data_IF_346659883401
#
_entry.id   IF_346659883401
#
_cell.length_a   1.000
_cell.length_b   1.000
_cell.length_c   1.000
_cell.angle_alpha   90.00
_cell.angle_beta   90.00
_cell.angle_gamma   90.00
#
_symmetry.space_group_name_H-M   'P 1'
#
loop_
_entity.id
_entity.type
_entity.pdbx_description
1 polymer ?
#
# COMPACT_ATOMS: atom_id res chain seq x y z
N UNK A 1 -4.51 -13.87 11.71
CA UNK A 1 -3.90 -14.40 10.24
C UNK A 1 -5.18 -15.24 9.91
N UNK A 2 -5.76 -14.22 8.67
CA UNK A 2 -6.60 -14.93 7.96
C UNK A 2 -6.25 -15.81 6.88
N UNK A 3 -7.40 -17.32 7.08
CA UNK A 3 -7.09 -18.35 6.08
C UNK A 3 -7.62 -18.74 4.80
N UNK A 4 -8.05 -17.43 4.26
CA UNK A 4 -8.93 -17.03 3.15
C UNK A 4 -8.54 -16.19 2.37
N UNK A 5 -8.83 -15.74 1.23
CA UNK A 5 -8.33 -14.74 0.22
C UNK A 5 -9.84 -13.38 0.44
N UNK A 6 -9.32 -12.40 -0.06
CA UNK A 6 -10.64 -11.45 0.39
C UNK A 6 -11.37 -11.55 -1.01
N UNK A 7 -11.65 -11.98 -2.06
CA UNK A 7 -12.16 -12.86 -2.80
C UNK A 7 -12.29 -11.15 -3.94
N UNK A 8 -11.09 -10.51 -4.13
CA UNK A 8 -10.82 -9.40 -5.13
C UNK A 8 -11.61 -8.13 -4.64
N UNK A 9 -12.41 -7.88 -3.22
CA UNK A 9 -13.06 -7.29 -1.92
C UNK A 9 -12.10 -6.52 -1.28
N UNK A 10 -12.05 -5.01 -2.02
CA UNK A 10 -10.88 -4.41 -1.16
C UNK A 10 -11.68 -3.41 -0.32
N UNK A 11 -13.19 -3.82 -0.08
CA UNK A 11 -13.79 -3.00 1.31
C UNK A 11 -13.45 -3.36 2.62
N UNK A 12 -13.04 -5.01 2.61
CA UNK A 12 -12.30 -5.97 3.30
C UNK A 12 -10.73 -5.48 4.12
N UNK A 13 -10.10 -4.79 3.45
CA UNK A 13 -8.93 -4.86 3.93
C UNK A 13 -8.52 -3.76 5.16
N UNK A 14 -7.64 -4.10 5.69
CA UNK A 14 -7.57 -3.64 7.40
C UNK A 14 -6.21 -2.85 7.26
N UNK A 15 -5.60 -2.43 8.49
CA UNK A 15 -4.94 -1.52 9.06
C UNK A 15 -3.61 -2.40 9.18
N UNK A 16 -2.87 -1.87 8.16
CA UNK A 16 -1.29 -3.02 8.28
C UNK A 16 -1.25 -3.53 6.70
N UNK A 17 -2.24 -3.89 5.94
CA UNK A 17 -2.27 -4.49 5.37
C UNK A 17 -1.46 -4.04 3.81
N UNK A 18 -0.78 -4.68 3.01
CA UNK A 18 -0.06 -4.50 1.97
C UNK A 18 -0.79 -4.89 0.72
N UNK A 19 -0.86 -4.33 -0.64
CA UNK A 19 -1.19 -4.85 -1.62
C UNK A 19 -0.49 -4.23 -2.67
N UNK A 20 0.12 -5.36 -3.54
CA UNK A 20 1.18 -5.84 -4.43
C UNK A 20 0.43 -5.71 -6.18
N UNK A 21 0.95 -4.92 -6.71
CA UNK A 21 0.57 -4.81 -8.32
C UNK A 21 1.98 -3.96 -8.79
N UNK A 22 1.74 -4.86 -10.26
CA UNK A 22 2.94 -4.81 -11.61
C UNK A 22 2.51 -3.68 -12.26
N UNK A 23 1.49 -2.46 -12.28
CA UNK A 23 1.60 -1.44 -12.86
C UNK A 23 1.42 -0.41 -12.43
N UNK A 24 1.82 0.88 -12.55
CA UNK A 24 1.61 1.98 -11.86
C UNK A 24 0.36 2.78 -11.90
N UNK A 25 -0.23 2.08 -12.95
CA UNK A 25 -2.04 2.59 -13.36
C UNK A 25 -2.81 1.74 -12.14
N UNK A 26 -2.45 0.53 -12.31
CA UNK A 26 -3.00 -0.52 -11.31
C UNK A 26 -3.22 0.22 -9.60
N UNK A 27 -1.99 0.43 -9.42
CA UNK A 27 -1.09 1.14 -8.33
C UNK A 27 -2.08 2.29 -7.53
N UNK A 28 -2.31 3.38 -8.68
CA UNK A 28 -3.28 4.57 -8.11
C UNK A 28 -4.95 3.99 -8.14
N UNK A 29 -4.71 3.01 -9.39
CA UNK A 29 -7.01 2.38 -9.26
C UNK A 29 -7.38 1.87 -7.83
N UNK A 30 -6.43 1.00 -7.89
CA UNK A 30 -5.70 0.48 -6.13
C UNK A 30 -6.31 1.00 -4.91
N UNK A 31 -5.11 1.76 -4.84
CA UNK A 31 -5.00 3.08 -4.02
C UNK A 31 -6.69 3.90 -3.84
N UNK A 32 -7.13 4.36 -4.90
CA UNK A 32 -8.10 5.31 -5.24
C UNK A 32 -9.47 4.07 -4.39
N UNK A 33 -9.72 3.14 -4.86
CA UNK A 33 -10.98 2.07 -4.34
C UNK A 33 -10.59 1.69 -3.00
N UNK A 34 -9.68 1.84 -2.78
CA UNK A 34 -9.20 1.40 -1.29
C UNK A 34 -9.94 2.24 -0.18
N UNK A 35 -9.09 3.83 -0.83
CA UNK A 35 -9.63 5.04 0.15
C UNK A 35 -10.93 5.34 0.06
N UNK A 36 -11.45 5.54 -1.22
CA UNK A 36 -12.97 5.31 -1.34
C UNK A 36 -14.35 4.70 -0.54
N UNK A 37 -13.15 2.36 -0.72
CA UNK A 37 -13.80 1.85 0.23
C UNK A 37 -14.59 1.77 2.01
N UNK A 38 -12.86 2.16 2.18
CA UNK A 38 -12.77 2.15 3.97
C UNK A 38 -12.66 3.09 4.30
N UNK A 39 -12.19 4.19 3.83
CA UNK A 39 -11.39 5.42 4.15
C UNK A 39 -10.24 5.56 4.91
N UNK A 40 -9.47 4.16 4.49
CA UNK A 40 -8.01 4.17 5.31
C UNK A 40 -7.28 4.88 4.13
N UNK A 41 -6.35 5.41 4.50
CA UNK A 41 -4.90 6.18 3.75
C UNK A 41 -4.14 5.29 3.42
N UNK A 42 -3.71 5.66 1.89
CA UNK A 42 -2.94 4.46 1.33
C UNK A 42 -1.56 5.26 0.98
N UNK A 43 -0.44 4.54 1.56
CA UNK A 43 0.94 4.75 1.11
C UNK A 43 1.47 4.24 -0.78
N UNK A 44 2.10 4.73 -1.09
CA UNK A 44 2.70 4.27 -2.38
C UNK A 44 3.88 3.84 -2.09
N UNK A 45 4.39 2.89 -2.84
CA UNK A 45 5.70 2.12 -3.49
C UNK A 45 5.92 1.96 -4.74
N UNK A 46 6.53 2.40 -5.77
CA UNK A 46 6.76 1.81 -6.91
C UNK A 46 7.99 2.20 -7.55
N UNK A 47 8.79 0.94 -8.15
CA UNK A 47 10.12 1.21 -8.60
C UNK A 47 10.74 2.08 -9.27
N UNK A 48 9.42 3.31 -9.89
CA UNK A 48 10.07 4.85 -10.60
C UNK A 48 10.25 5.58 -9.64
N UNK A 49 9.77 5.53 -8.38
CA UNK A 49 9.78 6.16 -6.82
C UNK A 49 11.75 6.58 -6.86
N UNK A 50 12.07 7.51 -6.65
CA UNK A 50 13.57 8.10 -6.08
C UNK A 50 13.47 7.51 -4.71
N UNK A 51 14.96 6.98 -4.34
CA UNK A 51 15.09 6.33 -3.02
C UNK A 51 14.80 7.06 -1.89
N UNK A 52 14.87 7.93 -1.44
CA UNK A 52 14.56 8.98 -1.18
C UNK A 52 12.43 9.55 -0.65
N UNK A 53 11.59 9.19 -1.75
CA UNK A 53 10.32 9.01 -1.83
C UNK A 53 9.90 7.78 -1.11
N UNK A 54 10.61 6.82 -1.79
CA UNK A 54 10.37 5.23 -1.03
C UNK A 54 10.49 5.36 0.44
N UNK A 55 11.62 5.76 1.19
CA UNK A 55 12.18 5.34 2.36
C UNK A 55 10.86 6.18 3.10
N UNK A 56 11.01 7.53 2.55
CA UNK A 56 9.46 8.63 3.30
C UNK A 56 8.06 7.74 3.42
N UNK A 57 7.50 7.18 2.70
CA UNK A 57 6.65 6.53 2.19
C UNK A 57 6.67 5.09 3.16
N UNK A 58 7.70 4.42 2.84
CA UNK A 58 7.92 3.27 4.14
C UNK A 58 7.46 3.28 5.57
N UNK A 59 8.61 4.47 5.49
CA UNK A 59 8.54 5.36 7.29
C UNK A 59 7.07 5.56 7.52
N UNK A 60 6.45 6.32 6.82
CA UNK A 60 4.57 6.99 6.71
C UNK A 60 4.30 5.49 7.09
N UNK A 61 4.41 4.27 6.68
CA UNK A 61 3.51 3.43 6.73
C UNK A 61 3.73 2.87 8.25
N UNK A 62 5.02 2.74 8.21
CA UNK A 62 5.57 1.93 9.49
C UNK A 62 5.50 2.70 10.93
N UNK A 63 4.94 4.20 11.15
CA UNK A 63 4.62 5.25 11.62
C UNK A 63 3.06 5.04 12.36
N UNK A 64 2.84 4.74 13.16
CA UNK A 64 1.05 4.19 13.34
C UNK A 64 0.40 5.61 13.49
N UNK A 65 1.44 6.99 13.87
CA UNK A 65 0.79 8.33 14.19
C UNK A 65 0.72 8.68 13.05
N UNK A 66 1.20 8.53 11.56
CA UNK A 66 1.43 9.12 10.04
C UNK A 66 -0.02 9.12 9.90
N UNK A 67 -1.11 8.45 9.84
CA UNK A 67 -1.75 8.68 9.54
C UNK A 67 -2.57 7.34 8.13
N UNK A 68 -1.07 7.37 7.57
CA UNK A 68 -1.03 5.82 6.54
C UNK A 68 -1.59 4.87 7.26
N UNK A 69 -2.40 3.78 6.87
CA UNK A 69 -2.83 2.97 6.96
C UNK A 69 -2.75 1.86 6.33
N UNK A 70 -2.29 1.57 5.29
CA UNK A 70 -2.17 0.56 4.47
C UNK A 70 -1.46 0.62 2.88
N UNK A 71 -0.41 -0.17 2.72
CA UNK A 71 0.52 -0.03 1.50
C UNK A 71 0.01 -0.68 0.32
N UNK A 72 0.26 0.22 -0.94
CA UNK A 72 0.07 -0.22 -1.86
C UNK A 72 1.44 -0.20 -2.91
N UNK A 73 1.56 -1.23 -3.16
CA UNK A 73 3.27 -1.07 -3.98
C UNK A 73 3.41 -2.12 -5.17
N UNK A 74 4.65 -1.89 -5.88
CA UNK A 74 5.04 -2.67 -6.64
C UNK A 74 6.32 -3.50 -6.30
N UNK A 75 6.75 -4.55 -7.08
CA UNK A 75 7.27 -5.66 -7.00
C UNK A 75 8.77 -5.13 -6.08
N UNK A 76 8.77 -3.44 -6.38
CA UNK A 76 10.25 -3.00 -5.87
C UNK A 76 10.45 -2.69 -4.01
N UNK A 77 9.31 -3.14 -3.44
CA UNK A 77 9.34 -3.36 -2.15
C UNK A 77 9.97 -4.66 -1.61
N UNK A 78 10.44 -5.46 -2.25
CA UNK A 78 11.11 -6.74 -2.07
C UNK A 78 12.93 -6.63 -2.07
N UNK A 79 12.77 -5.26 -2.74
CA UNK A 79 14.68 -5.00 -2.82
C UNK A 79 15.33 -4.17 -1.89
N UNK A 80 14.47 -3.33 -1.06
CA UNK A 80 15.07 -2.72 -0.18
C UNK A 80 14.55 -1.85 0.71
N UNK A 81 13.24 -1.44 1.55
CA UNK A 81 13.03 -0.78 2.54
C UNK A 81 12.89 -1.41 3.68
N UNK A 82 13.32 -0.87 4.82
CA UNK A 82 13.58 -1.31 5.99
C UNK A 82 12.59 0.19 6.95
#
# INVERSE_FOLDING_TARGET
MSNTSLRADLSKIEKGDCVVAFSRKKIFGIKKNIEEATGLNCAVIYGGLPPETRSLQAKAFNDPDSGFDVLVASDAIGMGLN
#
